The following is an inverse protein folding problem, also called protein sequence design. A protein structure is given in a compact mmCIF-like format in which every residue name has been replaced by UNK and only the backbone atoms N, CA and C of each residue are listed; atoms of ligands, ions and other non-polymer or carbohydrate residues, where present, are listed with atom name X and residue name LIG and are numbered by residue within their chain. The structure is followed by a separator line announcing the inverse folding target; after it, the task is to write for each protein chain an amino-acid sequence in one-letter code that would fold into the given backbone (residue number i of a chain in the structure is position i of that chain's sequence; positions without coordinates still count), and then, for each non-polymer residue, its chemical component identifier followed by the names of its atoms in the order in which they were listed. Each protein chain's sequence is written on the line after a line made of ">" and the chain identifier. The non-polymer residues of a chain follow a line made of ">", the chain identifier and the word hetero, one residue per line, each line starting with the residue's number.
data_IF_222578333640
#
_entry.id   IF_222578333640
#
_cell.length_a   1.000
_cell.length_b   1.000
_cell.length_c   1.000
_cell.angle_alpha   90.00
_cell.angle_beta   90.00
_cell.angle_gamma   90.00
#
_symmetry.space_group_name_H-M   'P 1'
#
loop_
_entity.id
_entity.type
_entity.pdbx_description
1 polymer ?
#
# COMPACT_ATOMS: atom_id res chain seq x y z
N UNK A 1 10.69 12.17 21.23
CA UNK A 1 10.53 13.24 21.06
C UNK A 1 8.96 12.58 20.49
N UNK A 2 7.71 13.36 20.93
CA UNK A 2 6.33 13.31 20.07
C UNK A 2 6.86 13.23 18.38
N UNK A 3 6.23 12.54 18.10
CA UNK A 3 5.62 12.01 16.75
C UNK A 3 5.09 13.58 16.12
N UNK A 4 5.93 14.27 15.33
CA UNK A 4 5.05 15.24 14.52
C UNK A 4 3.89 14.78 13.66
N UNK A 5 2.68 14.75 14.46
CA UNK A 5 2.28 13.90 12.73
C UNK A 5 1.41 15.27 12.07
N UNK A 6 2.06 16.57 11.99
CA UNK A 6 1.11 17.21 11.31
C UNK A 6 1.16 17.37 9.47
N UNK A 7 1.94 16.18 9.41
CA UNK A 7 2.20 15.91 7.71
C UNK A 7 0.89 14.99 7.58
N UNK A 8 0.39 14.25 8.44
CA UNK A 8 -1.04 13.94 8.38
C UNK A 8 -2.05 14.59 7.66
N UNK A 9 -2.16 15.59 7.96
CA UNK A 9 -2.99 16.96 7.32
C UNK A 9 -2.77 17.48 6.15
N UNK A 10 -1.72 17.16 5.65
CA UNK A 10 -0.76 17.40 4.00
C UNK A 10 -1.45 16.36 3.57
N UNK A 11 -1.26 15.17 3.82
CA UNK A 11 -1.92 13.96 3.21
C UNK A 11 -3.03 13.68 2.70
N UNK A 12 -3.56 14.29 1.02
CA UNK A 12 -4.80 14.07 0.63
C UNK A 12 -5.20 12.80 0.74
N UNK A 13 -6.69 12.36 0.31
CA UNK A 13 -7.32 10.97 0.80
C UNK A 13 -6.93 10.48 -0.89
N UNK A 14 -7.52 11.19 -1.90
CA UNK A 14 -6.47 10.86 -3.65
C UNK A 14 -5.58 10.14 -3.18
N UNK A 15 -4.16 10.68 -2.71
CA UNK A 15 -2.68 10.32 -2.54
C UNK A 15 -3.07 8.76 -1.94
N UNK A 16 -3.75 8.80 -1.00
CA UNK A 16 -4.08 7.61 0.00
C UNK A 16 -4.59 6.24 -0.72
N UNK A 17 -5.74 6.82 -1.68
CA UNK A 17 -5.70 5.95 -2.51
C UNK A 17 -5.23 5.62 -3.89
N UNK A 18 -4.79 6.76 -4.57
CA UNK A 18 -3.55 6.10 -5.89
C UNK A 18 -2.10 5.64 -4.97
N UNK A 19 -1.78 5.35 -3.76
CA UNK A 19 -0.67 4.47 -3.09
C UNK A 19 -1.49 2.92 -2.69
N UNK A 20 -2.50 3.10 -2.27
CA UNK A 20 -3.92 1.67 -2.64
C UNK A 20 -3.57 0.88 -3.97
N UNK A 21 -4.11 1.71 -4.52
CA UNK A 21 -4.04 0.76 -6.01
C UNK A 21 -2.72 0.59 -6.68
N UNK A 22 -1.21 0.87 -6.07
CA UNK A 22 -0.32 0.39 -6.05
C UNK A 22 0.12 -0.52 -5.37
N UNK A 23 -0.11 -0.42 -4.49
CA UNK A 23 -0.18 -1.85 -3.47
C UNK A 23 -1.17 -2.91 -4.09
N UNK A 24 -2.28 -2.56 -4.73
CA UNK A 24 -3.11 -4.01 -5.36
C UNK A 24 -2.40 -4.49 -6.41
N UNK A 25 -1.78 -3.01 -7.37
CA UNK A 25 -1.05 -3.62 -8.55
C UNK A 25 0.61 -4.45 -8.42
N UNK A 26 0.92 -4.23 -7.34
CA UNK A 26 1.96 -4.76 -6.37
C UNK A 26 1.93 -6.43 -6.60
N UNK A 27 0.68 -6.21 -6.12
CA UNK A 27 0.16 -8.04 -5.21
C UNK A 27 -0.23 -8.80 -6.54
N UNK A 28 -1.06 -7.91 -7.63
CA UNK A 28 -1.77 -8.07 -8.57
C UNK A 28 -1.07 -7.72 -9.68
N UNK A 29 -0.24 -8.41 -10.09
CA UNK A 29 0.55 -7.58 -11.75
C UNK A 29 0.00 -8.05 -12.12
N UNK A 30 -0.93 -8.60 -12.56
CA UNK A 30 -1.65 -9.64 -13.79
C UNK A 30 -2.99 -9.22 -13.69
N UNK A 31 -4.16 -8.45 -14.27
CA UNK A 31 -5.47 -8.21 -14.14
C UNK A 31 -6.13 -9.82 -14.33
N UNK A 32 -5.51 -11.00 -14.63
CA UNK A 32 -5.82 -12.20 -14.61
C UNK A 32 -6.03 -13.04 -13.04
N UNK A 33 -5.52 -12.34 -12.29
CA UNK A 33 -5.09 -12.48 -10.86
C UNK A 33 -6.30 -11.49 -10.20
N UNK A 34 -6.67 -10.43 -10.63
CA UNK A 34 -7.18 -9.67 -9.44
C UNK A 34 -8.60 -10.46 -9.66
N UNK A 35 -9.02 -10.31 -8.05
CA UNK A 35 -10.49 -11.46 -8.24
C UNK A 35 -11.58 -10.76 -9.05
N UNK A 36 -12.31 -11.64 -9.65
CA UNK A 36 -13.97 -11.45 -9.94
C UNK A 36 -14.45 -11.17 -9.30
N UNK A 37 -14.89 -11.42 -8.26
CA UNK A 37 -15.76 -11.77 -7.23
C UNK A 37 -15.43 -10.22 -6.19
N UNK A 38 -16.58 -9.93 -6.30
CA UNK A 38 -17.19 -8.29 -4.86
C UNK A 38 -16.30 -8.67 -4.13
N UNK A 39 -16.55 -9.53 -3.29
CA UNK A 39 -16.07 -10.28 -1.68
C UNK A 39 -14.55 -10.42 -1.90
N UNK A 40 -13.92 -10.92 -2.86
CA UNK A 40 -12.29 -11.10 -3.08
C UNK A 40 -11.79 -9.99 -3.26
N UNK A 41 -12.48 -8.89 -4.06
CA UNK A 41 -11.88 -7.47 -4.37
C UNK A 41 -11.88 -6.70 -3.67
N UNK A 42 -13.29 -6.73 -2.71
CA UNK A 42 -12.99 -6.41 -1.02
C UNK A 42 -12.33 -6.45 -0.13
N UNK A 43 -11.87 -7.46 -0.28
CA UNK A 43 -10.89 -8.55 0.85
C UNK A 43 -9.48 -7.90 0.42
N UNK A 44 -9.07 -7.91 -0.81
CA UNK A 44 -7.87 -7.69 -1.31
C UNK A 44 -7.66 -5.88 -0.85
N UNK A 45 -8.77 -5.31 -1.26
CA UNK A 45 -8.82 -3.52 -1.17
C UNK A 45 -8.53 -3.26 0.20
N UNK A 46 -9.15 -4.26 1.40
CA UNK A 46 -9.08 -3.72 2.74
C UNK A 46 -7.51 -4.06 3.30
N UNK A 47 -6.68 -5.59 2.66
CA UNK A 47 -6.20 -5.51 2.93
C UNK A 47 -4.24 -4.82 2.40
N UNK A 48 -4.94 -3.69 1.18
CA UNK A 48 -3.72 -3.18 1.10
C UNK A 48 -3.98 -2.06 1.26
N UNK A 49 -5.17 -1.77 1.71
CA UNK A 49 -5.70 -0.34 2.52
C UNK A 49 -5.05 -0.79 4.37
N UNK A 50 -4.93 -1.61 4.94
CA UNK A 50 -4.16 -1.74 5.81
C UNK A 50 -2.90 -1.83 5.84
N UNK A 51 -2.49 -2.23 4.71
CA UNK A 51 -0.70 -2.02 4.86
C UNK A 51 -0.31 -0.33 4.59
N UNK A 52 -1.28 0.13 3.81
CA UNK A 52 -1.19 1.40 3.45
C UNK A 52 -1.52 2.20 5.14
N UNK A 53 -2.20 1.72 5.80
CA UNK A 53 -2.42 2.40 7.04
C UNK A 53 -1.27 1.77 7.99
N UNK A 54 -0.63 1.05 8.42
CA UNK A 54 0.44 0.41 8.82
C UNK A 54 1.72 1.56 8.93
N UNK A 55 2.06 1.90 7.50
CA UNK A 55 2.99 2.81 6.92
C UNK A 55 2.88 3.87 7.39
N UNK A 56 1.13 4.60 7.16
CA UNK A 56 1.20 5.70 7.89
C UNK A 56 1.15 5.96 9.10
N UNK A 57 0.98 4.93 10.05
CA UNK A 57 1.05 4.81 11.64
C UNK A 57 2.58 4.77 12.01
N UNK A 58 3.44 4.40 11.13
CA UNK A 58 4.78 3.89 11.35
C UNK A 58 5.57 5.29 11.06
N UNK A 59 5.13 5.55 10.08
CA UNK A 59 6.06 6.82 9.54
C UNK A 59 5.87 8.12 10.52
N UNK A 60 6.93 8.78 10.59
CA UNK A 60 6.83 9.77 11.75
C UNK A 60 6.99 11.13 10.62
N UNK A 61 7.26 11.32 9.45
CA UNK A 61 7.17 12.36 8.45
C UNK A 61 6.81 11.74 7.04
N UNK A 62 6.16 12.93 5.80
CA UNK A 62 5.57 12.52 4.89
C UNK A 62 6.74 11.90 4.11
N UNK A 63 8.35 11.88 4.29
CA UNK A 63 9.12 11.29 3.09
C UNK A 63 8.98 9.52 3.40
N UNK A 64 9.26 9.86 4.64
CA UNK A 64 9.70 8.42 5.75
C UNK A 64 8.37 7.54 4.97
N UNK A 65 6.98 7.98 5.00
CA UNK A 65 6.06 7.46 4.78
C UNK A 65 6.22 7.42 2.93
N UNK A 66 6.58 7.82 2.27
CA UNK A 66 6.39 7.22 0.85
C UNK A 66 7.41 6.68 0.77
N UNK A 67 8.59 6.21 1.45
CA UNK A 67 9.88 5.62 1.40
C UNK A 67 9.31 4.24 1.42
N UNK A 68 8.62 3.95 3.13
CA UNK A 68 8.41 2.92 3.41
C UNK A 68 7.45 2.45 2.46
N UNK A 69 6.41 2.96 2.02
CA UNK A 69 5.06 2.56 0.72
C UNK A 69 5.95 2.04 -0.30
N UNK A 70 7.06 2.83 -0.84
CA UNK A 70 7.66 2.04 -1.85
C UNK A 70 8.21 1.08 -1.65
N UNK A 71 9.26 1.16 -0.79
CA UNK A 71 10.26 -0.22 -0.67
C UNK A 71 9.38 -1.31 0.26
N UNK A 72 7.91 -1.30 0.76
CA UNK A 72 7.01 -1.87 1.17
C UNK A 72 6.68 -2.69 -0.46
N UNK A 73 5.77 -2.15 -1.19
CA UNK A 73 5.62 -2.05 -2.81
C UNK A 73 6.35 -3.16 -3.64
N UNK A 74 7.80 -2.59 -3.21
CA UNK A 74 8.90 -3.08 -3.88
C UNK A 74 8.86 -4.46 -3.59
N UNK A 75 9.17 -4.74 -2.52
CA UNK A 75 9.27 -6.23 -1.47
C UNK A 75 7.94 -7.27 -1.53
N UNK A 76 6.41 -6.57 -1.51
CA UNK A 76 5.90 -7.26 -2.12
C UNK A 76 6.12 -8.02 -3.77
N UNK A 77 6.49 -6.68 -4.59
CA UNK A 77 6.40 -7.12 -5.61
C UNK A 77 7.33 -8.36 -6.19
N UNK A 78 8.52 -8.00 -5.56
CA UNK A 78 9.78 -9.33 -5.61
C UNK A 78 9.48 -10.18 -5.59
N UNK A 79 8.53 -10.59 -3.97
CA UNK A 79 8.43 -11.30 -3.74
C UNK A 79 7.17 -12.69 -4.33
N UNK A 80 6.55 -11.74 -4.88
CA UNK A 80 5.29 -12.63 -5.64
C UNK A 80 6.11 -12.63 -7.27
N UNK A 81 6.76 -12.40 -7.24
CA UNK A 81 7.70 -12.68 -8.85
C UNK A 81 8.82 -14.14 -8.72
N UNK A 82 9.19 -13.63 -7.13
CA UNK A 82 10.21 -14.57 -6.56
C UNK A 82 9.31 -15.86 -6.36
N UNK A 83 8.32 -15.70 -5.98
CA UNK A 83 7.16 -17.04 -5.19
C UNK A 83 6.47 -17.66 -6.83
N UNK A 84 6.77 -17.09 -8.11
CA UNK A 84 6.55 -17.93 -9.51
C UNK A 84 7.75 -18.50 -10.23
N UNK A 85 8.34 -19.53 -9.07
CA UNK A 85 9.48 -20.61 -10.01
C UNK A 85 9.10 -21.96 -9.20
#
# INVERSE_FOLDING_TARGET
>A
MPVDRSWTGQVSRDLRNHLIGRLIRAIFPEDSDFPVDDAQRQEVIRDAREIERQMFEAANDREEYYELLAEKIYNIQRDIAAGSR
#
